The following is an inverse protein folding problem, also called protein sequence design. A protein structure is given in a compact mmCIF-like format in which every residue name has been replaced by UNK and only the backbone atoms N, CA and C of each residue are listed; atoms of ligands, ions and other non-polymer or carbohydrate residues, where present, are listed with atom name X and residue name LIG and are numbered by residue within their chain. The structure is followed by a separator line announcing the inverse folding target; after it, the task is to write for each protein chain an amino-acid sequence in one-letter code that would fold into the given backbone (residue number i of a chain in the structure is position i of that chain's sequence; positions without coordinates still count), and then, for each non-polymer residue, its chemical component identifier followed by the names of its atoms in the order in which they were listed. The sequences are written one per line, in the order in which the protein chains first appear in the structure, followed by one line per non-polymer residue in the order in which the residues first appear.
data_IF_412410627370
#
_entry.id   IF_412410627370
#
_cell.length_a   1.000
_cell.length_b   1.000
_cell.length_c   1.000
_cell.angle_alpha   90.00
_cell.angle_beta   90.00
_cell.angle_gamma   90.00
#
_symmetry.space_group_name_H-M   'P 1'
#
loop_
_entity.id
_entity.type
_entity.pdbx_description
1 polymer ?
#
# COMPACT_ATOMS: atom_id res chain seq x y z
N UNK A 1 -6.45 -19.25 2.93
CA UNK A 1 -6.80 -17.85 2.35
C UNK A 1 -5.49 -16.73 2.72
N UNK A 2 -5.51 -15.76 1.29
CA UNK A 2 -4.84 -15.12 1.20
C UNK A 2 -5.04 -13.90 2.44
N UNK A 3 -3.72 -13.34 2.55
CA UNK A 3 -3.60 -12.38 3.83
C UNK A 3 -4.64 -11.53 3.68
N UNK A 4 -4.68 -10.69 2.44
CA UNK A 4 -6.30 -9.79 2.60
C UNK A 4 -7.33 -9.87 2.91
N UNK A 5 -7.93 -11.38 2.67
CA UNK A 5 -9.19 -11.71 3.24
C UNK A 5 -9.51 -11.83 4.44
N UNK A 6 -8.17 -12.35 5.41
CA UNK A 6 -8.06 -12.35 6.90
C UNK A 6 -8.15 -11.06 7.73
N UNK A 7 -7.40 -9.97 7.24
CA UNK A 7 -7.57 -8.77 7.48
C UNK A 7 -8.79 -8.30 6.94
N UNK A 8 -9.73 -8.36 5.89
CA UNK A 8 -10.79 -8.15 6.14
C UNK A 8 -11.87 -8.47 6.72
N UNK A 9 -12.09 -10.10 7.18
CA UNK A 9 -12.64 -10.42 8.17
C UNK A 9 -12.23 -9.70 9.74
N UNK A 10 -11.47 -8.82 10.32
CA UNK A 10 -11.51 -8.10 11.14
C UNK A 10 -12.06 -7.22 11.20
N UNK A 11 -12.94 -6.71 12.10
CA UNK A 11 -13.82 -5.31 12.03
C UNK A 11 -12.97 -4.13 12.28
N UNK A 12 -11.98 -4.04 13.58
CA UNK A 12 -10.70 -3.22 13.38
C UNK A 12 -10.71 -2.68 12.49
N UNK A 13 -9.65 -4.11 10.68
CA UNK A 13 -9.04 -3.57 10.07
C UNK A 13 -10.16 -2.64 8.99
N UNK A 14 -11.33 -3.22 8.85
CA UNK A 14 -12.47 -2.91 7.89
C UNK A 14 -12.68 -0.72 8.38
N UNK A 15 -13.07 -0.52 10.00
CA UNK A 15 -13.12 0.96 10.28
C UNK A 15 -11.59 1.60 9.97
N UNK A 16 -10.47 0.93 9.84
CA UNK A 16 -9.33 1.87 9.76
C UNK A 16 -9.43 2.22 8.03
N UNK A 17 -9.78 1.01 7.13
CA UNK A 17 -10.18 1.63 5.88
C UNK A 17 -11.11 2.46 5.55
N UNK A 18 -11.94 2.79 6.58
CA UNK A 18 -13.11 3.38 6.24
C UNK A 18 -12.60 4.76 6.73
N UNK A 19 -11.96 5.16 7.77
CA UNK A 19 -10.90 6.30 8.71
C UNK A 19 -10.28 7.27 7.44
N UNK A 20 -9.85 6.33 6.76
CA UNK A 20 -8.99 6.91 5.75
C UNK A 20 -9.84 6.66 4.47
N UNK A 21 -11.03 6.46 4.08
CA UNK A 21 -11.30 6.61 3.20
C UNK A 21 -11.28 5.91 1.93
N UNK A 22 -9.97 4.67 2.37
CA UNK A 22 -10.15 3.63 1.09
C UNK A 22 -11.07 2.39 1.21
N UNK A 23 -11.00 2.57 -0.22
CA UNK A 23 -11.99 1.51 -0.42
C UNK A 23 -11.39 -0.66 -0.27
N UNK A 24 -11.53 -1.51 0.39
CA UNK A 24 -11.45 -2.74 0.36
C UNK A 24 -10.75 -3.43 -1.09
N UNK A 25 -11.31 -2.66 -2.04
CA UNK A 25 -11.14 -3.14 -3.42
C UNK A 25 -9.63 -2.86 -3.22
N UNK A 26 -8.98 -1.30 -3.19
CA UNK A 26 -8.34 -0.58 -3.75
C UNK A 26 -7.26 -0.28 -3.20
N UNK A 27 -7.18 -1.37 -1.78
CA UNK A 27 -5.84 -1.32 -1.28
C UNK A 27 -5.24 -2.87 -1.76
N UNK A 28 -3.32 -2.97 -1.35
CA UNK A 28 -2.60 -3.89 -1.69
C UNK A 28 -1.61 -4.01 -0.41
N UNK A 29 -1.09 -4.91 -0.19
CA UNK A 29 -0.17 -5.03 0.75
C UNK A 29 1.39 -5.04 -0.19
N UNK A 30 1.86 -4.29 0.26
CA UNK A 30 3.76 -4.24 -0.95
C UNK A 30 4.31 -5.93 -0.07
N UNK A 31 4.51 -5.85 0.97
CA UNK A 31 5.70 -6.99 1.11
C UNK A 31 4.61 -8.87 0.92
N UNK A 32 3.70 -8.62 0.58
CA UNK A 32 2.75 -9.68 0.66
C UNK A 32 3.85 -11.07 -0.01
N UNK A 33 4.38 -11.06 -0.82
CA UNK A 33 4.85 -11.92 -1.49
C UNK A 33 6.37 -12.63 -0.64
N UNK A 34 6.89 -11.71 0.54
CA UNK A 34 7.94 -12.11 0.85
C UNK A 34 7.77 -12.40 1.75
N UNK A 35 6.72 -12.34 2.82
CA UNK A 35 6.06 -12.26 3.76
C UNK A 35 5.86 -14.29 4.02
N UNK A 36 4.80 -14.22 2.73
CA UNK A 36 4.31 -15.62 2.42
C UNK A 36 5.52 -16.75 2.12
N UNK A 37 6.69 -16.17 1.30
CA UNK A 37 7.64 -17.04 0.70
C UNK A 37 8.12 -18.25 1.85
N UNK A 38 8.96 -16.63 3.12
CA UNK A 38 9.63 -17.20 3.62
C UNK A 38 9.16 -17.92 4.75
N UNK A 39 7.91 -17.72 5.15
CA UNK A 39 6.93 -18.65 5.48
C UNK A 39 6.21 -19.78 5.50
N UNK A 40 6.30 -20.10 4.15
CA UNK A 40 6.53 -21.62 3.94
C UNK A 40 7.55 -22.08 4.51
N UNK A 41 8.34 -21.61 4.42
CA UNK A 41 9.44 -22.63 4.86
C UNK A 41 9.84 -23.29 6.50
N UNK A 42 9.54 -21.54 7.27
CA UNK A 42 9.57 -22.02 8.55
C UNK A 42 8.43 -22.83 9.58
N UNK A 43 7.22 -22.89 8.62
CA UNK A 43 6.38 -23.83 9.66
C UNK A 43 5.15 -23.26 10.66
N UNK A 44 5.93 -21.83 10.69
CA UNK A 44 5.02 -21.48 11.90
C UNK A 44 3.87 -20.75 12.35
N UNK A 45 2.42 -21.35 12.77
CA UNK A 45 1.24 -21.27 12.81
C UNK A 45 1.07 -19.62 13.10
N UNK A 46 1.62 -19.26 13.68
CA UNK A 46 1.84 -17.35 14.11
C UNK A 46 2.67 -16.48 13.10
N UNK A 47 2.31 -15.49 12.97
CA UNK A 47 2.89 -14.36 12.01
C UNK A 47 3.06 -12.94 12.88
N UNK A 48 4.06 -12.41 12.99
CA UNK A 48 4.69 -11.03 13.83
C UNK A 48 5.01 -9.89 12.63
N UNK A 49 4.69 -9.13 12.08
CA UNK A 49 5.39 -8.67 11.02
C UNK A 49 5.31 -7.18 10.45
N UNK A 50 6.03 -5.97 10.60
CA UNK A 50 5.79 -4.89 9.93
C UNK A 50 5.81 -5.11 8.69
N UNK A 51 4.32 -4.17 8.23
CA UNK A 51 4.06 -4.45 6.72
C UNK A 51 3.55 -2.80 6.46
N UNK A 52 4.02 -2.78 4.89
CA UNK A 52 2.98 -1.52 4.04
C UNK A 52 1.71 -1.96 2.88
N UNK A 53 0.69 -1.06 3.97
CA UNK A 53 -0.46 -1.36 3.20
C UNK A 53 -0.69 0.07 2.36
N UNK A 54 -0.36 -0.18 1.14
CA UNK A 54 -0.76 0.87 0.12
C UNK A 54 -2.32 0.91 -0.15
N UNK A 55 -3.35 1.64 0.65
CA UNK A 55 -4.24 2.27 -0.39
C UNK A 55 -4.66 3.68 -1.08
N UNK A 56 -5.61 3.67 -2.32
CA UNK A 56 -6.19 4.45 -2.58
C UNK A 56 -7.27 5.09 -2.40
N UNK A 57 -7.13 6.80 -2.42
CA UNK A 57 -8.70 7.41 -2.39
C UNK A 57 -8.52 8.35 -3.19
N UNK A 58 -9.66 9.34 -2.70
CA UNK A 58 -9.62 10.90 -3.98
C UNK A 58 -8.59 11.92 -3.77
N UNK A 59 -8.21 11.54 -2.44
CA UNK A 59 -6.85 12.51 -2.40
C UNK A 59 -5.86 12.19 -3.05
N UNK A 60 -5.83 10.92 -3.39
CA UNK A 60 -4.44 10.55 -4.07
C UNK A 60 -4.23 8.88 -3.17
N UNK A 61 -2.52 8.60 -3.00
CA UNK A 61 -2.00 7.46 -2.75
C UNK A 61 -2.08 7.79 -0.90
N UNK A 62 -2.57 6.32 0.13
CA UNK A 62 -1.93 6.44 1.10
C UNK A 62 -1.67 5.46 1.80
N UNK A 63 -0.52 5.80 2.15
CA UNK A 63 0.55 4.56 2.86
C UNK A 63 0.15 3.90 4.42
N UNK A 64 -0.28 3.25 4.80
CA UNK A 64 -0.33 2.67 6.18
C UNK A 64 0.46 1.93 6.30
N UNK A 65 1.34 2.04 7.52
CA UNK A 65 2.62 1.70 7.94
C UNK A 65 2.18 0.52 9.35
N UNK A 66 2.49 -0.63 9.76
CA UNK A 66 1.68 -1.34 11.11
C UNK A 66 2.75 -2.80 10.93
N UNK A 67 2.56 -3.44 12.05
CA UNK A 67 2.75 -4.60 12.49
C UNK A 67 1.09 -5.56 12.33
N UNK A 68 1.26 -6.30 11.35
CA UNK A 68 0.62 -7.93 11.50
C UNK A 68 0.81 -8.64 11.96
N UNK A 69 0.03 -9.04 12.91
CA UNK A 69 -0.51 -10.64 13.90
C UNK A 69 -1.46 -11.43 13.13
N UNK A 70 -0.80 -12.80 12.50
CA UNK A 70 -1.44 -13.48 11.89
C UNK A 70 -1.22 -14.85 12.56
N UNK A 71 -2.66 -15.60 12.97
CA UNK A 71 -2.30 -17.10 13.04
C UNK A 71 -3.73 -17.40 11.50
N UNK A 72 -2.94 -18.37 11.33
CA UNK A 72 -3.14 -19.25 10.07
C UNK A 72 -4.08 -20.69 10.51
N UNK A 73 -3.84 -20.90 11.46
CA UNK A 73 -4.93 -22.29 12.11
C UNK A 73 -5.97 -21.27 12.51
N UNK A 74 -5.88 -20.46 13.08
CA UNK A 74 -6.86 -19.69 13.81
C UNK A 74 -7.76 -18.98 12.46
N UNK A 75 -7.43 -18.52 11.34
CA UNK A 75 -7.56 -17.84 10.34
C UNK A 75 -7.82 -16.70 11.19
N UNK A 76 -6.94 -15.98 11.56
CA UNK A 76 -7.11 -14.50 12.73
C UNK A 76 -5.93 -13.36 12.06
N UNK A 77 -6.14 -12.81 11.67
CA UNK A 77 -5.54 -11.91 11.61
C UNK A 77 -5.82 -10.10 12.18
N UNK A 78 -4.45 -9.50 12.75
CA UNK A 78 -4.95 -7.95 13.62
C UNK A 78 -3.87 -7.37 12.92
N UNK A 79 -4.13 -6.40 12.09
CA UNK A 79 -3.53 -4.79 11.73
C UNK A 79 -3.07 -3.81 13.01
N UNK A 80 -2.23 -3.58 13.54
CA UNK A 80 -2.07 -2.95 14.47
C UNK A 80 -1.39 -1.51 13.34
N UNK A 81 -2.00 -0.12 13.56
CA UNK A 81 -1.12 1.13 12.46
C UNK A 81 -0.27 1.62 14.12
N UNK A 82 0.81 2.04 12.93
CA UNK A 82 1.75 2.21 13.43
C UNK A 82 1.47 4.09 12.88
N UNK A 83 2.05 4.38 11.43
CA UNK A 83 2.20 5.30 11.05
C UNK A 83 0.93 5.42 10.26
N UNK A 84 0.23 6.47 9.24
CA UNK A 84 -0.16 7.10 8.44
C UNK A 84 -0.01 8.21 7.12
N UNK A 85 1.00 7.78 6.09
CA UNK A 85 1.70 8.59 5.64
C UNK A 85 0.47 8.81 4.22
N UNK A 86 0.54 10.30 3.56
CA UNK A 86 -0.46 10.35 1.96
C UNK A 86 1.38 10.93 1.36
N UNK A 87 0.95 9.66 0.22
CA UNK A 87 2.28 10.37 -0.81
C UNK A 87 1.56 11.48 -1.83
N UNK A 88 2.42 12.39 -1.55
CA UNK A 88 2.44 13.66 -2.90
C UNK A 88 2.71 12.65 -3.88
N UNK A 89 1.95 12.77 -5.17
CA UNK A 89 2.13 12.49 -6.28
C UNK A 89 3.04 13.74 -6.63
N UNK A 90 4.62 12.46 -6.98
CA UNK A 90 5.49 13.60 -6.95
C UNK A 90 5.23 14.45 -8.57
N UNK A 91 5.07 15.25 -8.82
CA UNK A 91 4.64 15.74 -9.93
C UNK A 91 6.17 15.95 -11.30
N UNK A 92 6.79 14.83 -11.45
CA UNK A 92 8.22 14.50 -12.05
C UNK A 92 8.13 14.71 -13.30
N UNK A 93 6.95 14.63 -14.33
CA UNK A 93 6.87 14.35 -15.51
C UNK A 93 5.79 15.61 -16.19
N UNK A 94 6.08 16.44 -15.48
CA UNK A 94 5.50 17.64 -16.07
C UNK A 94 6.39 18.86 -16.91
N UNK A 95 7.86 18.43 -17.04
CA UNK A 95 8.83 19.35 -17.28
C UNK A 95 9.16 18.95 -18.58
N UNK A 96 8.82 18.33 -20.04
CA UNK A 96 9.50 18.02 -21.00
C UNK A 96 8.19 18.21 -22.11
N UNK A 97 8.14 19.12 -22.19
CA UNK A 97 7.25 19.94 -23.34
C UNK A 97 7.54 21.55 -23.47
N UNK A 98 8.26 22.07 -23.07
CA UNK A 98 8.31 23.52 -23.69
C UNK A 98 10.13 23.99 -23.78
N UNK A 99 10.72 23.46 -24.57
CA UNK A 99 12.08 23.99 -25.17
C UNK A 99 11.61 23.42 -26.66
N UNK A 100 11.33 24.53 -27.25
CA UNK A 100 11.23 24.82 -29.04
C UNK A 100 10.75 26.09 -29.15
N UNK A 101 12.25 27.25 -28.40
CA UNK A 101 12.77 28.07 -28.99
C UNK A 101 13.78 28.05 -30.26
N UNK A 102 14.05 28.67 -31.29
CA UNK A 102 14.81 28.26 -32.24
C UNK A 102 15.03 29.11 -33.23
N UNK A 103 14.82 30.71 -33.60
CA UNK A 103 14.63 30.99 -35.00
C UNK A 103 15.35 30.72 -36.26
N UNK A 104 14.85 30.25 -37.17
CA UNK A 104 15.56 30.15 -38.42
C UNK A 104 15.84 31.46 -39.00
N UNK A 105 16.83 32.38 -38.92
CA UNK A 105 17.72 32.94 -40.06
C UNK A 105 16.93 34.18 -40.94
N UNK A 106 17.56 35.38 -40.56
CA UNK A 106 17.15 36.38 -41.35
C UNK A 106 18.28 36.30 -43.02
N UNK A 107 17.61 36.20 -44.23
CA UNK A 107 18.12 36.56 -45.19
C UNK A 107 17.83 38.04 -45.84
N UNK A 108 18.88 38.49 -45.89
CA UNK A 108 18.80 40.17 -46.25
C UNK A 108 20.65 40.83 -46.42
#
# INVERSE_FOLDING_TARGET
MPLKELLLNSSSFTELLKQHSINPADFTIKDEGFIISDKLLSKEDVFKEMILIEGHNESGRINLIGTIYCNFVKNIAVFELESAERVKEDTANALNRESGEGGADREG
#
